data_IF_833834784561
#
_entry.id   IF_833834784561
#
_cell.length_a   1.000
_cell.length_b   1.000
_cell.length_c   1.000
_cell.angle_alpha   90.00
_cell.angle_beta   90.00
_cell.angle_gamma   90.00
#
_symmetry.space_group_name_H-M   'P 1'
#
loop_
_entity.id
_entity.type
_entity.pdbx_description
1 polymer ?
#
# COMPACT_ATOMS: atom_id res chain seq x y z
N UNK A 1 -15.56 13.94 6.94
CA UNK A 1 -15.56 13.36 5.40
C UNK A 1 -14.00 13.35 5.12
N UNK A 2 -12.90 11.93 5.39
CA UNK A 2 -11.97 11.93 5.33
C UNK A 2 -11.53 11.34 3.88
N UNK A 3 -11.07 12.55 3.23
CA UNK A 3 -10.86 12.89 1.77
C UNK A 3 -9.63 11.26 1.45
N UNK A 4 -10.65 10.87 0.29
CA UNK A 4 -9.58 9.89 0.26
C UNK A 4 -8.40 9.81 -0.84
N UNK A 5 -7.38 9.62 -0.37
CA UNK A 5 -6.32 9.65 -0.88
C UNK A 5 -5.63 9.68 -1.79
N UNK A 6 -5.02 11.23 -3.00
CA UNK A 6 -4.99 10.72 -3.98
C UNK A 6 -4.61 9.41 -4.22
N UNK A 7 -4.26 8.82 -5.71
CA UNK A 7 -3.82 7.62 -6.43
C UNK A 7 -2.30 7.98 -5.78
N UNK A 8 -1.46 8.97 -6.07
CA UNK A 8 0.00 9.01 -5.58
C UNK A 8 0.18 8.97 -4.37
N UNK A 9 -0.63 9.49 -3.51
CA UNK A 9 -0.08 8.88 -2.07
C UNK A 9 -0.58 7.78 -1.65
N UNK A 10 -1.74 7.27 -2.38
CA UNK A 10 -2.13 6.01 -2.16
C UNK A 10 -0.47 4.87 -2.25
N UNK A 11 -0.20 5.30 -3.67
CA UNK A 11 1.38 4.33 -3.73
C UNK A 11 2.13 4.56 -2.96
N UNK A 12 2.67 5.74 -2.70
CA UNK A 12 3.78 6.55 -1.93
C UNK A 12 3.70 5.54 -0.20
N UNK A 13 1.91 5.68 -0.20
CA UNK A 13 1.77 4.86 1.25
C UNK A 13 2.12 3.40 1.13
N UNK A 14 1.87 2.72 0.04
CA UNK A 14 2.32 1.39 -0.50
C UNK A 14 3.38 1.07 -0.18
N UNK A 15 4.45 1.88 -1.03
CA UNK A 15 5.96 1.70 -1.07
C UNK A 15 5.91 2.04 0.23
N UNK A 16 5.93 2.97 1.33
CA UNK A 16 6.47 3.36 2.86
C UNK A 16 6.06 2.12 3.41
N UNK A 17 4.74 1.37 3.39
CA UNK A 17 4.21 0.10 4.44
C UNK A 17 4.88 -0.86 4.24
N UNK A 18 4.93 -1.27 2.43
CA UNK A 18 5.87 -2.45 2.25
C UNK A 18 7.65 -2.14 2.30
N UNK A 19 8.43 -1.41 2.73
CA UNK A 19 9.30 -1.22 3.32
C UNK A 19 9.69 -1.62 4.84
N UNK A 20 8.89 -0.93 5.14
CA UNK A 20 8.68 -0.90 7.09
C UNK A 20 8.41 -2.49 7.34
N UNK A 21 7.20 -3.35 6.58
CA UNK A 21 6.75 -4.65 6.45
C UNK A 21 8.21 -5.61 6.47
N UNK A 22 8.75 -5.23 5.33
CA UNK A 22 10.15 -6.13 4.57
C UNK A 22 11.34 -6.02 6.57
N UNK A 23 11.53 -4.82 6.86
CA UNK A 23 12.55 -4.60 7.39
C UNK A 23 12.21 -4.71 9.17
N UNK A 24 10.68 -5.03 9.54
CA UNK A 24 10.20 -5.73 10.03
C UNK A 24 10.44 -7.19 10.94
N UNK A 25 10.05 -7.56 9.20
CA UNK A 25 10.48 -8.82 8.92
C UNK A 25 11.46 -9.66 9.08
N UNK A 26 12.77 -8.91 8.63
CA UNK A 26 13.98 -9.25 8.94
C UNK A 26 14.54 -9.15 10.10
N UNK A 27 13.93 -7.77 10.85
CA UNK A 27 14.18 -7.78 12.52
C UNK A 27 14.02 -8.84 13.63
N UNK A 28 12.52 -8.93 13.24
CA UNK A 28 11.67 -9.82 13.99
C UNK A 28 11.11 -10.88 13.91
N UNK A 29 11.14 -11.38 12.13
CA UNK A 29 10.59 -12.81 11.68
C UNK A 29 9.17 -12.18 11.21
N UNK A 30 8.91 -12.89 10.34
CA UNK A 30 7.73 -13.39 9.58
C UNK A 30 6.39 -13.05 10.20
N UNK A 31 6.21 -13.78 11.52
CA UNK A 31 5.41 -14.21 12.29
C UNK A 31 5.22 -13.32 13.41
N UNK A 32 6.30 -12.44 13.80
CA UNK A 32 5.69 -11.18 14.45
C UNK A 32 4.93 -10.31 14.66
N UNK A 33 3.65 -10.10 15.97
CA UNK A 33 2.55 -9.10 15.40
C UNK A 33 2.54 -8.42 14.75
N UNK A 34 3.55 -7.34 14.41
CA UNK A 34 4.06 -6.13 13.92
C UNK A 34 4.06 -5.94 12.67
N UNK A 35 4.84 -7.38 12.32
CA UNK A 35 4.88 -7.67 11.08
C UNK A 35 3.37 -8.30 10.60
N UNK A 36 2.82 -8.50 11.13
CA UNK A 36 1.36 -9.43 10.39
C UNK A 36 0.59 -7.97 10.45
N UNK A 37 0.64 -7.18 11.50
CA UNK A 37 -0.27 -5.45 11.30
C UNK A 37 0.33 -5.10 9.91
N UNK A 38 2.19 -4.90 9.60
CA UNK A 38 2.55 -4.30 8.57
C UNK A 38 1.06 -4.92 7.25
N UNK A 39 1.40 -6.37 7.31
CA UNK A 39 1.20 -6.89 6.30
C UNK A 39 -0.39 -6.70 5.74
N UNK A 40 -1.33 -6.46 6.77
CA UNK A 40 -2.91 -6.62 6.98
C UNK A 40 -2.96 -4.82 6.30
N UNK A 41 -2.52 -4.07 6.89
CA UNK A 41 -2.19 -2.96 5.82
C UNK A 41 -1.58 -2.55 4.54
N UNK A 42 -0.37 -3.79 4.59
CA UNK A 42 -0.61 -3.52 2.89
C UNK A 42 -1.53 -3.76 2.15
N UNK A 43 -2.11 -5.30 2.66
CA UNK A 43 -2.93 -5.94 1.70
C UNK A 43 -4.78 -4.69 1.46
N UNK A 44 -4.58 -3.78 2.24
CA UNK A 44 -6.26 -3.28 2.55
C UNK A 44 -5.35 -1.78 1.92
N UNK A 45 -4.30 -1.60 1.30
CA UNK A 45 -3.88 -0.05 0.42
C UNK A 45 -3.83 -0.71 -1.06
N UNK A 46 -3.20 -2.17 -1.36
CA UNK A 46 -3.57 -2.48 -2.59
C UNK A 46 -4.82 -3.00 -2.93
N UNK A 47 -6.03 -3.52 -2.12
CA UNK A 47 -7.89 -3.39 -2.12
C UNK A 47 -7.59 -1.96 -2.66
N UNK A 48 -7.31 -1.10 -1.50
CA UNK A 48 -8.03 0.24 -2.05
C UNK A 48 -7.70 0.70 -3.48
N UNK A 49 -5.67 0.59 -3.96
CA UNK A 49 -5.38 0.81 -5.32
C UNK A 49 -6.29 0.04 -6.20
N UNK A 50 -6.35 -1.19 -6.08
CA UNK A 50 -7.15 -2.26 -6.95
C UNK A 50 -8.99 -1.53 -7.16
N UNK A 51 -9.44 -0.55 -6.59
CA UNK A 51 -10.96 -0.70 -6.60
C UNK A 51 -10.85 -0.36 -7.84
N UNK A 52 -12.42 -0.16 -8.37
CA UNK A 52 -12.34 0.25 -9.56
C UNK A 52 -12.58 1.61 -10.34
N UNK A 53 -12.72 2.21 -9.01
CA UNK A 53 -12.35 3.78 -9.35
C UNK A 53 -11.28 4.36 -9.26
N UNK A 54 -10.57 3.78 -9.05
CA UNK A 54 -8.95 3.73 -8.63
C UNK A 54 -7.94 3.06 -10.01
N UNK A 55 -8.44 2.00 -10.27
CA UNK A 55 -8.10 1.32 -11.47
C UNK A 55 -8.20 2.05 -12.81
N UNK A 56 -9.31 2.94 -13.11
CA UNK A 56 -8.96 3.89 -14.06
C UNK A 56 -8.06 5.10 -14.11
N UNK A 57 -7.68 5.26 -13.16
CA UNK A 57 -6.71 6.74 -12.72
C UNK A 57 -5.65 6.32 -12.65
N UNK A 58 -5.20 4.61 -12.53
CA UNK A 58 -3.63 4.44 -12.61
C UNK A 58 -3.27 4.13 -13.40
N UNK A 59 -4.31 3.60 -14.50
CA UNK A 59 -4.14 3.41 -16.23
C UNK A 59 -3.53 4.81 -16.99
N UNK A 60 -3.96 5.95 -16.54
CA UNK A 60 -3.87 7.21 -16.90
C UNK A 60 -2.22 7.64 -16.62
N UNK A 61 -1.87 7.35 -15.38
CA UNK A 61 -0.80 7.89 -14.33
C UNK A 61 0.55 6.70 -14.73
N UNK A 62 0.20 5.39 -15.36
CA UNK A 62 1.58 4.63 -16.07
C UNK A 62 1.90 5.49 -17.36
N UNK A 63 1.11 5.36 -18.33
CA UNK A 63 1.07 6.11 -19.56
C UNK A 63 2.15 7.43 -19.63
N UNK A 64 1.61 8.07 -18.63
CA UNK A 64 2.95 9.38 -18.63
C UNK A 64 3.98 9.72 -18.26
N UNK A 65 4.57 8.21 -18.31
CA UNK A 65 5.36 8.22 -17.03
C UNK A 65 6.96 7.60 -18.17
#
# INVERSE_FOLDING_TARGET
MIGELSNRELIEEIEVTRKNMVLTGLGFGLTHPDTIELSHRLDNLLNDLYKPNNREQLFFYIDKG
#
